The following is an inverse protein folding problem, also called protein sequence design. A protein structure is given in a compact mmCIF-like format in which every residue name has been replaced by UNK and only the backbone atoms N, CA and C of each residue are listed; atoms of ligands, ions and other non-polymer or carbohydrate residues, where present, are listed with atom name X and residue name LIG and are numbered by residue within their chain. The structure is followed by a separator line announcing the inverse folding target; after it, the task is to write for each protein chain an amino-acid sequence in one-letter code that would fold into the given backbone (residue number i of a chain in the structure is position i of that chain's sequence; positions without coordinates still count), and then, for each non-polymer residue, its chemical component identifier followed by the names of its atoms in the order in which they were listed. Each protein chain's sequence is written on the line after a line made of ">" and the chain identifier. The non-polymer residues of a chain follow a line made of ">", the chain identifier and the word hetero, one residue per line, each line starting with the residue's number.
data_IF_812516756012
#
_entry.id   IF_812516756012
#
_cell.length_a   1.000
_cell.length_b   1.000
_cell.length_c   1.000
_cell.angle_alpha   90.00
_cell.angle_beta   90.00
_cell.angle_gamma   90.00
#
_symmetry.space_group_name_H-M   'P 1'
#
loop_
_entity.id
_entity.type
_entity.pdbx_description
1 polymer ?
#
# COMPACT_ATOMS: atom_id res chain seq x y z
N UNK A 1 21.44 -0.18 60.98
CA UNK A 1 22.04 -0.80 62.42
C UNK A 1 21.68 -1.33 62.80
N UNK A 2 20.90 -2.44 63.83
CA UNK A 2 20.03 -2.96 64.50
C UNK A 2 20.79 -3.39 65.80
N UNK A 3 21.11 -2.62 67.09
CA UNK A 3 21.93 -2.88 68.14
C UNK A 3 20.88 -4.04 69.22
N UNK A 4 21.50 -5.25 68.53
CA UNK A 4 20.96 -6.24 69.68
C UNK A 4 21.78 -6.33 70.93
N UNK A 5 21.55 -5.59 72.01
CA UNK A 5 21.89 -5.18 73.00
C UNK A 5 22.23 -6.93 73.80
N UNK A 6 23.34 -7.31 74.05
CA UNK A 6 23.57 -8.52 74.97
C UNK A 6 22.98 -7.76 76.24
N UNK A 7 22.73 -9.06 77.31
CA UNK A 7 22.30 -9.09 78.65
C UNK A 7 21.03 -8.03 79.16
N UNK A 8 20.10 -9.26 79.41
CA UNK A 8 19.61 -9.20 80.47
C UNK A 8 19.14 -10.07 80.45
N UNK A 9 19.61 -10.85 81.71
CA UNK A 9 19.17 -12.91 82.10
C UNK A 9 18.93 -11.94 83.73
N UNK A 10 17.45 -11.52 83.48
CA UNK A 10 16.55 -11.66 84.40
C UNK A 10 16.54 -12.90 85.86
N UNK A 11 17.03 -13.13 86.74
CA UNK A 11 16.94 -14.58 87.46
C UNK A 11 15.41 -14.10 88.60
N UNK A 12 14.63 -15.30 87.75
CA UNK A 12 13.36 -15.00 88.59
C UNK A 12 13.43 -16.88 87.68
N UNK A 13 11.94 -16.97 88.40
CA UNK A 13 11.46 -18.70 88.15
C UNK A 13 11.38 -18.90 86.62
N UNK A 14 12.89 -19.93 86.60
CA UNK A 14 12.51 -20.36 85.20
C UNK A 14 11.44 -21.79 84.70
N UNK A 15 10.38 -21.45 85.17
CA UNK A 15 8.88 -22.28 84.81
C UNK A 15 8.51 -22.38 83.93
N UNK A 16 9.17 -21.01 82.98
CA UNK A 16 8.30 -20.94 81.47
C UNK A 16 9.19 -20.66 81.04
N UNK A 17 10.27 -21.03 80.58
CA UNK A 17 11.62 -20.47 79.26
C UNK A 17 10.99 -21.18 78.32
N UNK A 18 10.53 -20.64 77.57
CA UNK A 18 9.85 -20.90 75.95
C UNK A 18 11.33 -21.56 75.34
N UNK A 19 10.74 -23.27 75.21
CA UNK A 19 11.65 -23.95 73.96
C UNK A 19 12.39 -23.51 72.56
N UNK A 20 13.20 -22.68 72.54
CA UNK A 20 13.73 -21.91 71.23
C UNK A 20 13.65 -23.47 70.46
N UNK A 21 12.89 -23.60 69.42
CA UNK A 21 12.66 -24.56 68.08
C UNK A 21 13.78 -24.01 67.17
N UNK A 22 14.65 -24.83 66.87
CA UNK A 22 15.90 -24.21 65.38
C UNK A 22 15.12 -23.70 64.49
N UNK A 23 15.62 -22.84 64.50
CA UNK A 23 14.85 -22.36 62.82
C UNK A 23 15.59 -23.49 61.68
N UNK A 24 14.70 -24.12 61.10
CA UNK A 24 15.17 -24.95 59.91
C UNK A 24 14.89 -24.09 58.66
N UNK A 25 16.50 -24.60 58.43
CA UNK A 25 16.67 -23.36 57.21
C UNK A 25 16.28 -23.86 55.89
N UNK A 26 15.54 -25.08 55.80
CA UNK A 26 14.88 -25.37 54.79
C UNK A 26 13.40 -24.61 54.78
N UNK A 27 13.13 -23.74 55.65
CA UNK A 27 11.80 -22.71 55.93
C UNK A 27 11.91 -21.57 55.03
N UNK A 28 13.56 -21.21 55.76
CA UNK A 28 13.94 -19.78 54.80
C UNK A 28 14.33 -20.04 53.56
N UNK A 29 14.61 -21.46 53.00
CA UNK A 29 15.20 -21.60 51.57
C UNK A 29 13.82 -21.40 50.86
N UNK A 30 12.57 -22.07 51.34
CA UNK A 30 11.33 -22.36 51.07
C UNK A 30 10.68 -20.49 50.44
N UNK A 31 10.92 -20.01 51.48
CA UNK A 31 10.09 -18.38 51.60
C UNK A 31 10.94 -17.57 50.19
N UNK A 32 12.56 -17.52 50.60
CA UNK A 32 13.25 -17.19 49.31
C UNK A 32 12.15 -17.55 48.15
N UNK A 33 12.58 -19.15 47.98
CA UNK A 33 11.87 -19.18 46.69
C UNK A 33 10.60 -19.05 45.88
N UNK A 34 9.78 -18.88 47.21
CA UNK A 34 8.24 -17.83 46.70
C UNK A 34 8.52 -16.71 46.47
N UNK A 35 9.12 -15.66 47.05
CA UNK A 35 8.61 -14.40 46.80
C UNK A 35 10.14 -13.98 45.31
N UNK A 36 10.80 -14.87 45.22
CA UNK A 36 11.35 -14.98 43.55
C UNK A 36 10.43 -15.38 42.79
N UNK A 37 9.94 -16.25 42.89
CA UNK A 37 8.28 -16.44 41.57
C UNK A 37 7.63 -15.66 42.23
N UNK A 38 7.10 -15.37 42.95
CA UNK A 38 6.18 -14.00 43.31
C UNK A 38 6.62 -12.90 41.85
N UNK A 39 8.41 -12.41 42.43
CA UNK A 39 8.65 -11.39 41.75
C UNK A 39 9.04 -11.48 40.32
N UNK A 40 9.29 -13.14 39.93
CA UNK A 40 9.29 -13.31 38.71
C UNK A 40 7.49 -13.04 37.76
N UNK A 41 6.42 -13.60 38.06
CA UNK A 41 5.32 -13.20 38.15
C UNK A 41 4.96 -12.17 37.96
N UNK A 42 4.96 -11.18 38.89
CA UNK A 42 4.65 -9.65 38.60
C UNK A 42 5.80 -9.10 37.50
N UNK A 43 7.13 -9.40 37.44
CA UNK A 43 7.68 -8.63 36.13
C UNK A 43 7.13 -9.31 34.60
N UNK A 44 6.76 -10.48 34.58
CA UNK A 44 6.01 -11.24 33.24
C UNK A 44 4.29 -10.69 33.33
N UNK A 45 4.03 -10.33 34.40
CA UNK A 45 2.59 -9.19 34.36
C UNK A 45 2.87 -7.97 33.60
N UNK A 46 3.77 -7.16 34.51
CA UNK A 46 4.04 -6.06 34.00
C UNK A 46 4.82 -6.00 32.14
N UNK A 47 5.43 -6.84 32.02
CA UNK A 47 5.76 -7.04 30.41
C UNK A 47 4.81 -7.11 29.46
N UNK A 48 3.58 -8.04 30.17
CA UNK A 48 2.47 -8.01 29.22
C UNK A 48 1.25 -6.79 29.07
N UNK A 49 1.69 -6.36 29.90
CA UNK A 49 0.78 -4.91 30.13
C UNK A 49 1.61 -4.06 29.50
N UNK A 50 2.54 -4.15 29.06
CA UNK A 50 3.61 -2.88 28.01
C UNK A 50 3.56 -3.34 26.75
N UNK A 51 3.15 -4.76 26.66
CA UNK A 51 3.37 -5.42 24.89
C UNK A 51 1.69 -5.41 24.45
N UNK A 52 0.69 -5.24 25.40
CA UNK A 52 -0.55 -4.60 25.12
C UNK A 52 -0.77 -3.43 24.78
N UNK A 53 0.14 -2.57 25.29
CA UNK A 53 0.09 -1.32 25.18
C UNK A 53 0.26 -0.72 23.81
N UNK A 54 1.83 -1.54 23.56
CA UNK A 54 2.48 -1.81 22.50
C UNK A 54 2.10 -2.07 21.05
N UNK A 55 1.42 -2.87 21.72
CA UNK A 55 0.35 -3.60 20.22
C UNK A 55 -0.69 -2.62 20.17
N UNK A 56 -1.68 -2.20 21.28
CA UNK A 56 -2.30 -0.47 20.78
C UNK A 56 -2.46 0.60 20.31
N UNK A 57 -0.95 0.56 20.17
CA UNK A 57 -0.35 2.01 19.31
C UNK A 57 0.24 1.32 17.98
N UNK A 58 0.46 0.37 18.38
CA UNK A 58 0.97 -0.77 16.28
C UNK A 58 -0.25 -0.57 15.67
N UNK A 59 -1.35 -0.85 16.40
CA UNK A 59 -2.84 -0.94 15.32
C UNK A 59 -3.41 0.38 15.16
N UNK A 60 -3.35 1.39 16.02
CA UNK A 60 -3.83 2.69 15.54
C UNK A 60 -2.80 3.50 14.29
N UNK A 61 -1.44 3.31 14.68
CA UNK A 61 -0.42 3.61 14.31
C UNK A 61 -0.84 2.96 12.71
N UNK A 62 -0.91 1.41 12.43
CA UNK A 62 -1.34 0.97 11.36
C UNK A 62 -2.50 1.43 10.35
N UNK A 63 -3.64 2.03 10.91
CA UNK A 63 -4.84 2.47 10.94
C UNK A 63 -4.46 4.13 10.10
N UNK A 64 -3.55 4.69 11.05
CA UNK A 64 -3.23 6.19 10.26
C UNK A 64 -2.35 6.13 9.19
N UNK A 65 -1.17 5.01 8.81
CA UNK A 65 -0.89 5.13 7.94
C UNK A 65 -1.54 4.37 6.65
N UNK A 66 -2.62 3.38 6.97
CA UNK A 66 -3.29 3.09 6.17
C UNK A 66 -4.03 4.10 5.18
N UNK A 67 -4.85 5.36 6.11
CA UNK A 67 -4.92 6.02 5.76
C UNK A 67 -4.61 7.28 4.31
N UNK A 68 -3.12 7.38 5.00
CA UNK A 68 -2.64 8.33 4.22
C UNK A 68 -2.12 7.73 2.72
N UNK A 69 -1.64 6.28 3.01
CA UNK A 69 -1.30 5.63 1.77
C UNK A 69 -2.58 5.06 0.50
N UNK A 70 -3.86 5.27 1.40
CA UNK A 70 -5.16 5.52 0.41
C UNK A 70 -5.42 6.85 0.00
N UNK A 71 -5.06 7.75 0.60
CA UNK A 71 -5.02 9.43 0.12
C UNK A 71 -3.83 8.98 -1.04
N UNK A 72 -2.36 8.41 -0.77
CA UNK A 72 -1.37 8.64 -1.50
C UNK A 72 -2.04 8.29 -3.38
N UNK A 73 -2.34 7.26 -3.14
CA UNK A 73 -2.72 5.92 -4.22
C UNK A 73 -3.82 7.32 -4.67
N UNK A 74 -5.22 7.65 -4.67
CA UNK A 74 -5.65 8.07 -5.31
C UNK A 74 -5.35 9.70 -5.77
N UNK A 75 -4.56 10.43 -5.25
CA UNK A 75 -3.59 11.24 -5.90
C UNK A 75 -2.94 10.82 -6.61
N UNK A 76 -2.15 10.00 -7.09
CA UNK A 76 -1.53 9.62 -7.94
C UNK A 76 -2.15 8.80 -8.91
N UNK A 77 -3.15 8.61 -8.92
CA UNK A 77 -4.48 8.36 -9.84
C UNK A 77 -5.03 9.45 -10.34
N UNK A 78 -5.75 10.08 -9.74
CA UNK A 78 -5.99 11.44 -9.99
C UNK A 78 -4.59 12.00 -10.98
N UNK A 79 -3.56 12.44 -10.70
CA UNK A 79 -2.36 12.96 -11.40
C UNK A 79 -2.31 12.38 -12.91
N UNK A 80 -2.41 11.08 -12.51
CA UNK A 80 -2.68 10.18 -14.24
C UNK A 80 -3.15 10.54 -15.08
N UNK A 81 -4.73 10.61 -14.34
CA UNK A 81 -5.89 10.63 -15.20
C UNK A 81 -6.48 12.19 -16.13
N UNK A 82 -5.55 13.36 -15.03
CA UNK A 82 -4.97 14.65 -15.83
C UNK A 82 -4.16 14.70 -16.70
N UNK A 83 -2.88 13.73 -16.55
CA UNK A 83 -2.23 14.24 -17.49
C UNK A 83 -2.73 12.96 -19.46
N UNK A 84 -3.35 11.96 -18.47
CA UNK A 84 -4.18 11.21 -19.87
C UNK A 84 -4.91 11.63 -20.62
N UNK A 85 -5.52 13.15 -19.76
CA UNK A 85 -6.78 14.08 -20.52
C UNK A 85 -5.91 15.06 -21.12
N UNK A 86 -4.33 15.92 -20.65
CA UNK A 86 -3.88 16.59 -21.30
C UNK A 86 -3.53 16.21 -22.69
N UNK A 87 -2.90 14.81 -22.77
CA UNK A 87 -2.78 14.11 -23.83
C UNK A 87 -3.47 13.75 -24.91
N UNK A 88 -4.79 13.43 -24.52
CA UNK A 88 -5.70 13.14 -25.41
C UNK A 88 -6.57 14.93 -25.91
N UNK A 89 -6.56 15.89 -25.35
CA UNK A 89 -6.38 17.26 -25.51
C UNK A 89 -5.96 17.90 -26.41
N UNK A 90 -4.67 17.60 -26.45
CA UNK A 90 -3.54 18.06 -27.59
C UNK A 90 -3.59 17.27 -28.67
N UNK A 91 -3.99 16.13 -28.65
CA UNK A 91 -3.87 14.98 -29.90
C UNK A 91 -5.43 15.53 -30.72
N UNK A 92 -6.72 15.60 -29.34
CA UNK A 92 -7.44 16.33 -30.38
C UNK A 92 -6.97 17.42 -31.27
N UNK A 93 -6.51 18.41 -30.92
CA UNK A 93 -6.17 19.57 -31.62
C UNK A 93 -5.37 19.40 -32.18
N UNK A 94 -4.21 18.74 -32.20
CA UNK A 94 -3.43 17.78 -33.66
C UNK A 94 -3.82 17.22 -34.41
N UNK A 95 -5.13 17.22 -34.15
CA UNK A 95 -5.90 16.25 -35.68
C UNK A 95 -6.87 17.27 -35.99
N UNK A 96 -7.40 18.60 -35.31
CA UNK A 96 -7.80 19.58 -35.56
C UNK A 96 -7.20 20.19 -36.65
N UNK A 97 -6.23 20.83 -36.26
CA UNK A 97 -5.10 21.30 -36.68
C UNK A 97 -4.63 20.72 -38.47
N UNK A 98 -4.98 19.62 -38.22
CA UNK A 98 -3.91 18.42 -39.62
C UNK A 98 -5.20 18.62 -40.20
N UNK A 99 -6.34 18.12 -39.71
CA UNK A 99 -7.96 18.50 -40.78
C UNK A 99 -7.66 19.47 -41.16
N UNK A 100 -7.12 20.89 -40.60
CA UNK A 100 -7.07 22.48 -40.98
C UNK A 100 -6.28 22.34 -42.45
N UNK A 101 -5.08 22.11 -41.96
CA UNK A 101 -4.04 21.94 -43.07
C UNK A 101 -4.17 21.16 -44.56
N UNK A 102 -5.28 19.95 -43.99
CA UNK A 102 -5.74 19.29 -45.29
C UNK A 102 -6.40 19.97 -45.76
N UNK A 103 -7.66 20.53 -45.31
CA UNK A 103 -8.66 21.72 -46.01
C UNK A 103 -7.86 22.49 -47.06
N UNK A 104 -6.63 22.99 -46.31
CA UNK A 104 -6.15 24.34 -46.96
C UNK A 104 -4.82 23.47 -48.46
N UNK A 105 -4.84 22.49 -48.02
CA UNK A 105 -3.98 21.70 -49.10
C UNK A 105 -4.90 21.33 -49.82
N UNK A 106 -6.16 20.69 -49.72
CA UNK A 106 -6.64 20.01 -50.86
C UNK A 106 -8.28 21.76 -51.28
N UNK A 107 -8.12 22.78 -51.18
CA UNK A 107 -8.80 23.91 -51.38
C UNK A 107 -8.20 23.28 -53.37
N UNK A 108 -9.01 23.22 -54.13
CA UNK A 108 -8.75 22.85 -55.51
C UNK A 108 -7.96 24.03 -56.10
N UNK A 109 -8.39 25.66 -55.44
CA UNK A 109 -7.35 26.71 -55.84
C UNK A 109 -5.40 26.11 -56.08
N UNK A 110 -5.31 25.54 -54.56
CA UNK A 110 -3.80 25.25 -54.44
C UNK A 110 -3.40 24.27 -55.55
N UNK A 111 -4.58 22.98 -55.58
CA UNK A 111 -4.31 22.14 -56.98
C UNK A 111 -3.92 22.43 -58.00
N UNK A 112 -4.93 23.35 -58.12
CA UNK A 112 -5.09 24.28 -60.11
C UNK A 112 -3.66 25.07 -60.31
N UNK A 113 -3.02 25.94 -58.98
CA UNK A 113 -2.04 26.50 -59.17
C UNK A 113 -1.11 26.15 -59.56
N UNK A 114 -0.55 24.59 -58.23
CA UNK A 114 0.62 23.81 -58.68
C UNK A 114 0.58 22.70 -59.94
N UNK A 115 -0.73 22.65 -60.48
CA UNK A 115 -0.80 21.75 -61.68
C UNK A 115 -0.69 22.61 -62.70
N UNK A 116 -1.06 23.92 -62.61
CA UNK A 116 -0.46 24.83 -63.81
C UNK A 116 0.87 25.18 -64.20
N UNK A 117 1.62 24.78 -62.72
CA UNK A 117 3.11 25.33 -63.02
C UNK A 117 3.84 23.87 -63.22
N UNK A 118 3.40 23.12 -63.13
CA UNK A 118 3.52 21.35 -63.69
C UNK A 118 3.19 20.88 -65.44
N UNK A 119 2.28 22.14 -66.06
CA UNK A 119 1.98 21.56 -67.38
C UNK A 119 0.69 20.74 -67.13
N UNK A 120 0.07 20.23 -65.88
CA UNK A 120 -1.01 19.10 -66.01
C UNK A 120 -2.07 19.71 -66.73
N UNK A 121 -2.50 18.94 -67.38
CA UNK A 121 -3.87 19.15 -68.51
C UNK A 121 -4.80 18.23 -67.54
N UNK A 122 -6.07 18.96 -67.76
CA UNK A 122 -7.32 18.40 -67.22
C UNK A 122 -8.16 16.92 -67.82
N UNK A 123 -7.90 15.69 -66.84
CA UNK A 123 -8.17 14.46 -67.30
C UNK A 123 -9.93 14.52 -68.48
N UNK A 124 -9.67 14.10 -69.43
CA UNK A 124 -10.98 13.99 -70.06
C UNK A 124 -11.58 12.83 -69.49
N UNK A 125 -13.27 13.39 -69.02
CA UNK A 125 -14.18 12.28 -68.55
C UNK A 125 -14.51 11.19 -69.13
N UNK A 126 -13.88 11.06 -70.37
CA UNK A 126 -14.15 9.84 -71.65
C UNK A 126 -13.72 9.01 -71.19
N UNK A 127 -12.42 8.92 -70.38
CA UNK A 127 -11.19 8.11 -70.30
C UNK A 127 -11.13 7.43 -68.85
N UNK A 128 -12.28 8.01 -67.95
CA UNK A 128 -12.24 7.58 -66.15
C UNK A 128 -12.87 6.00 -66.67
N UNK A 129 -11.87 5.60 -65.09
CA UNK A 129 -11.75 4.35 -65.03
C UNK A 129 -12.45 4.15 -63.53
N UNK A 130 -13.44 3.47 -63.20
CA UNK A 130 -13.93 3.48 -62.21
C UNK A 130 -13.36 2.46 -61.22
N UNK A 131 -12.53 1.89 -60.48
CA UNK A 131 -12.02 1.02 -60.02
C UNK A 131 -12.56 0.80 -58.20
N UNK A 132 -12.93 -0.38 -57.84
CA UNK A 132 -13.84 -0.35 -56.68
C UNK A 132 -12.95 -0.72 -55.40
N UNK A 133 -12.34 0.32 -54.54
CA UNK A 133 -11.96 0.15 -53.50
C UNK A 133 -12.58 -0.95 -52.36
N UNK A 134 -13.61 -1.28 -52.51
CA UNK A 134 -14.44 -2.04 -51.53
C UNK A 134 -13.61 -3.41 -51.08
N UNK A 135 -12.71 -3.76 -51.85
CA UNK A 135 -12.21 -4.99 -51.23
C UNK A 135 -11.56 -5.28 -49.99
N UNK A 136 -12.15 -5.46 -49.06
CA UNK A 136 -11.38 -5.21 -47.78
C UNK A 136 -10.35 -7.12 -47.81
N UNK A 137 -8.99 -6.80 -47.98
CA UNK A 137 -7.86 -7.99 -48.37
C UNK A 137 -7.73 -7.90 -46.59
N UNK A 138 -8.16 -7.48 -45.38
CA UNK A 138 -7.30 -7.52 -44.24
C UNK A 138 -8.55 -8.46 -43.17
N UNK A 139 -7.99 -9.43 -43.36
CA UNK A 139 -8.38 -10.45 -42.25
C UNK A 139 -7.58 -10.05 -40.76
N UNK A 140 -8.20 -9.42 -40.29
CA UNK A 140 -7.54 -9.15 -38.79
C UNK A 140 -7.92 -10.39 -38.05
N UNK A 141 -7.35 -11.40 -37.91
CA UNK A 141 -7.27 -12.61 -36.45
C UNK A 141 -7.47 -11.61 -35.13
N UNK A 142 -9.30 -11.59 -34.60
CA UNK A 142 -10.04 -11.46 -33.69
C UNK A 142 -9.15 -12.15 -32.47
N UNK A 143 -8.61 -13.05 -32.30
CA UNK A 143 -7.71 -14.18 -30.82
C UNK A 143 -7.42 -12.82 -30.01
N UNK A 144 -8.99 -12.91 -29.09
CA UNK A 144 -8.19 -11.98 -28.18
C UNK A 144 -8.01 -13.46 -27.16
N UNK A 145 -6.93 -13.38 -26.90
CA UNK A 145 -6.23 -14.31 -25.65
C UNK A 145 -7.45 -13.65 -24.13
N UNK A 146 -8.27 -14.49 -24.01
CA UNK A 146 -8.73 -14.56 -22.79
C UNK A 146 -8.09 -15.35 -21.78
N UNK A 147 -6.64 -14.68 -21.01
CA UNK A 147 -6.27 -15.47 -20.19
C UNK A 147 -6.66 -15.07 -19.00
N UNK A 148 -7.51 -16.10 -18.08
CA UNK A 148 -8.39 -15.33 -17.10
C UNK A 148 -7.08 -16.47 -16.01
N UNK A 149 -6.60 -14.72 -15.70
CA UNK A 149 -5.74 -15.00 -14.30
C UNK A 149 -6.48 -15.31 -13.02
N UNK A 150 -5.68 -16.08 -12.64
CA UNK A 150 -6.14 -16.63 -11.45
C UNK A 150 -5.67 -15.50 -10.10
N UNK A 151 -6.55 -14.69 -9.44
CA UNK A 151 -6.44 -13.32 -8.54
C UNK A 151 -5.67 -14.43 -7.29
N UNK A 152 -4.64 -13.94 -6.87
CA UNK A 152 -4.10 -14.65 -5.81
C UNK A 152 -4.91 -13.95 -4.69
N UNK A 153 -5.06 -14.80 -3.29
CA UNK A 153 -5.75 -13.82 -2.26
C UNK A 153 -4.98 -12.48 -1.58
N UNK A 154 -4.56 -12.74 -2.31
CA UNK A 154 -3.88 -10.96 -2.11
C UNK A 154 -3.84 -9.84 -2.96
N UNK A 155 -4.37 -10.16 -4.17
CA UNK A 155 -4.90 -9.44 -5.00
C UNK A 155 -6.23 -9.27 -4.65
N UNK A 156 -6.74 -10.23 -3.91
CA UNK A 156 -9.02 -9.55 -3.97
C UNK A 156 -8.27 -8.46 -2.28
N UNK A 157 -7.53 -8.83 -1.68
CA UNK A 157 -7.26 -8.37 -0.36
C UNK A 157 -6.89 -6.97 -0.45
N UNK A 158 -6.20 -6.84 -1.71
CA UNK A 158 -5.46 -5.22 -2.30
C UNK A 158 -6.95 -4.48 -2.70
N UNK A 159 -7.68 -5.35 -3.99
CA UNK A 159 -8.83 -4.40 -4.34
C UNK A 159 -10.30 -3.89 -3.34
N UNK A 160 -9.83 -4.92 -2.15
CA UNK A 160 -10.75 -4.73 -1.54
C UNK A 160 -10.90 -4.06 0.01
N UNK A 161 -9.49 -3.71 0.33
CA UNK A 161 -8.74 -2.81 1.57
C UNK A 161 -7.81 -1.83 0.56
N UNK A 162 -7.16 -1.85 -0.52
CA UNK A 162 -6.12 -0.96 -0.62
C UNK A 162 -6.63 -0.08 -2.35
#
# INVERSE_FOLDING_TARGET
>A
MIVTEKNYISNGNTALAPERKPHREDDRRRLKQEENEKLRRLKQSKLRNQAKVMIGIALTFTIGFSVVYRYSTIYNMENKLSIATIQNNNAAKANESLKLQLMQYNQIQNIEAKASKMNMVQPDKSQAVQVDYDRTTIKTDKNVVNDKKHESVFQIIKDKLF
#
